data_IF_402867430787
#
_entry.id   IF_402867430787
#
_cell.length_a   1.000
_cell.length_b   1.000
_cell.length_c   1.000
_cell.angle_alpha   90.00
_cell.angle_beta   90.00
_cell.angle_gamma   90.00
#
_symmetry.space_group_name_H-M   'P 1'
#
loop_
_entity.id
_entity.type
_entity.pdbx_description
1 polymer ?
#
# COMPACT_ATOMS: atom_id res chain seq x y z
N UNK A 1 17.92 -13.67 -6.66
CA UNK A 1 17.46 -12.60 -7.41
C UNK A 1 16.66 -11.73 -6.52
N UNK A 2 16.96 -10.39 -6.12
CA UNK A 2 16.18 -9.41 -5.10
C UNK A 2 14.83 -9.72 -5.59
N UNK A 3 13.95 -10.20 -4.97
CA UNK A 3 12.43 -10.13 -5.77
C UNK A 3 11.72 -8.65 -5.23
N UNK A 4 12.61 -7.68 -5.41
CA UNK A 4 11.87 -6.19 -5.53
C UNK A 4 10.71 -6.19 -6.48
N UNK A 5 9.99 -6.81 -6.58
CA UNK A 5 8.66 -6.64 -7.60
C UNK A 5 7.99 -5.59 -7.68
N UNK A 6 8.54 -4.40 -8.10
CA UNK A 6 7.84 -2.43 -7.80
C UNK A 6 6.61 -2.99 -8.41
N UNK A 7 5.85 -2.99 -7.91
CA UNK A 7 4.39 -3.07 -8.27
C UNK A 7 3.59 -1.50 -8.28
N UNK A 8 3.07 -1.53 -9.76
CA UNK A 8 2.22 0.12 -9.36
C UNK A 8 0.77 -0.14 -8.40
N UNK A 9 0.95 -1.43 -7.21
CA UNK A 9 -0.37 -1.76 -6.42
C UNK A 9 -0.31 -0.39 -6.04
N UNK A 10 -0.06 -0.08 -4.72
CA UNK A 10 0.22 0.85 -3.69
C UNK A 10 -0.65 2.30 -4.73
N UNK A 11 -0.37 2.50 -5.56
CA UNK A 11 -0.88 3.74 -6.28
C UNK A 11 -2.32 3.88 -6.50
N UNK A 12 -2.71 2.37 -6.84
CA UNK A 12 -4.34 2.21 -6.96
C UNK A 12 -4.95 1.77 -5.74
N UNK A 13 -4.34 1.55 -4.62
CA UNK A 13 -4.89 1.45 -3.19
C UNK A 13 -5.01 2.74 -2.76
N UNK A 14 -3.73 3.45 -2.80
CA UNK A 14 -3.95 5.22 -2.54
C UNK A 14 -5.09 5.93 -2.93
N UNK A 15 -4.92 5.98 -4.69
CA UNK A 15 -6.36 6.47 -5.92
C UNK A 15 -7.44 5.70 -4.46
N UNK A 16 -7.65 5.00 -4.18
CA UNK A 16 -9.34 4.09 -3.45
C UNK A 16 -9.20 4.70 -2.52
N UNK A 17 -8.68 4.83 -1.61
CA UNK A 17 -8.40 5.14 -0.38
C UNK A 17 -8.46 6.52 0.13
N UNK A 18 -8.30 7.51 -0.76
CA UNK A 18 -8.30 9.30 -0.88
C UNK A 18 -9.60 9.10 -1.41
N UNK A 19 -10.16 8.45 -2.35
CA UNK A 19 -11.33 9.18 -3.07
C UNK A 19 -12.85 8.14 -2.51
N UNK A 20 -12.30 7.04 -1.96
CA UNK A 20 -13.69 6.53 -1.66
C UNK A 20 -13.35 6.55 -0.25
N UNK A 21 -12.41 6.45 0.53
CA UNK A 21 -11.91 6.19 2.03
C UNK A 21 -12.01 4.66 2.80
N UNK A 22 -12.02 4.68 3.56
CA UNK A 22 -11.30 3.54 5.04
C UNK A 22 -11.77 2.20 4.15
N UNK A 23 -13.26 1.62 3.68
CA UNK A 23 -13.67 0.58 3.86
C UNK A 23 -13.88 0.23 2.18
N UNK A 24 -13.50 1.35 1.76
CA UNK A 24 -13.09 1.05 -0.16
C UNK A 24 -11.32 0.67 -0.12
N UNK A 25 -10.90 1.37 0.94
CA UNK A 25 -9.34 1.42 0.85
C UNK A 25 -8.73 -0.12 1.04
N UNK A 26 -9.75 -0.42 2.21
CA UNK A 26 -9.18 -1.44 2.95
C UNK A 26 -9.36 -2.72 2.01
N UNK A 27 -10.83 -2.83 0.95
CA UNK A 27 -11.21 -3.41 0.16
C UNK A 27 -9.95 -3.56 -1.03
N UNK A 28 -10.07 -2.56 -1.36
CA UNK A 28 -8.85 -2.11 -2.55
C UNK A 28 -7.24 -3.00 -2.08
N UNK A 29 -6.96 -2.52 -1.30
CA UNK A 29 -5.48 -3.01 -1.03
C UNK A 29 -5.80 -4.29 -0.27
N UNK A 30 -6.58 -4.62 0.16
CA UNK A 30 -6.58 -6.19 0.67
C UNK A 30 -6.69 -7.18 -0.83
N UNK A 31 -7.58 -7.01 -1.57
CA UNK A 31 -7.73 -7.89 -2.55
C UNK A 31 -6.54 -7.49 -3.77
N UNK A 32 -6.30 -6.70 -4.34
CA UNK A 32 -4.96 -6.04 -4.94
C UNK A 32 -3.71 -6.66 -4.39
N UNK A 33 -3.17 -6.85 -3.21
CA UNK A 33 -2.22 -7.36 -2.86
C UNK A 33 -2.52 -9.12 -2.60
N UNK A 34 -3.61 -9.36 -2.36
CA UNK A 34 -4.00 -10.81 -2.67
C UNK A 34 -3.42 -11.31 -3.77
N UNK A 35 -4.14 -10.95 -4.75
CA UNK A 35 -4.33 -10.90 -6.37
C UNK A 35 -2.76 -11.30 -6.68
N UNK A 36 -2.47 -9.94 -6.40
CA UNK A 36 -1.06 -9.24 -7.54
C UNK A 36 0.09 -10.63 -6.53
N UNK A 37 0.06 -10.87 -5.26
CA UNK A 37 0.84 -12.46 -5.10
C UNK A 37 0.14 -13.80 -5.74
N UNK A 38 -0.59 -14.06 -5.56
CA UNK A 38 -1.36 -15.42 -5.90
C UNK A 38 -0.55 -15.46 -7.58
N UNK A 39 -0.86 -13.87 -8.29
CA UNK A 39 -0.78 -14.11 -9.60
C UNK A 39 0.85 -14.12 -9.84
N UNK A 40 1.51 -13.39 -8.83
CA UNK A 40 2.77 -13.39 -9.16
C UNK A 40 3.57 -13.94 -8.66
N UNK A 41 3.26 -15.78 -8.56
CA UNK A 41 4.11 -17.00 -7.82
C UNK A 41 4.52 -16.52 -6.54
N UNK A 42 3.74 -15.62 -5.77
CA UNK A 42 4.69 -15.58 -4.66
C UNK A 42 3.31 -16.03 -3.65
N UNK A 43 2.65 -17.19 -3.68
CA UNK A 43 1.45 -17.24 -2.93
C UNK A 43 1.42 -17.61 -1.57
N UNK A 44 3.04 -17.82 -1.01
CA UNK A 44 3.22 -17.46 0.39
C UNK A 44 2.69 -16.31 1.36
N UNK A 45 2.97 -15.52 0.18
CA UNK A 45 2.99 -14.11 0.93
C UNK A 45 1.37 -13.52 0.60
N UNK A 46 0.65 -14.03 0.08
CA UNK A 46 -0.74 -13.64 -0.63
C UNK A 46 -1.50 -13.18 0.44
N UNK A 47 -1.47 -14.01 1.50
CA UNK A 47 -2.25 -13.49 3.17
C UNK A 47 -2.19 -12.54 4.06
N UNK A 48 -0.92 -12.89 3.89
CA UNK A 48 0.33 -11.36 4.77
C UNK A 48 -0.16 -9.87 3.96
N UNK A 49 -0.15 -10.15 2.61
CA UNK A 49 -0.28 -8.86 1.82
C UNK A 49 -1.62 -8.32 1.91
N UNK A 50 -2.23 -9.28 1.47
CA UNK A 50 -3.77 -8.97 1.98
C UNK A 50 -4.07 -8.49 3.29
N UNK A 51 -3.67 -8.46 4.52
CA UNK A 51 -3.82 -8.19 5.76
C UNK A 51 -2.98 -6.74 5.79
N UNK A 52 -1.45 -6.33 4.71
CA UNK A 52 -0.64 -5.47 5.07
C UNK A 52 -1.26 -4.31 3.91
N UNK A 53 -1.64 -4.71 3.02
CA UNK A 53 -2.39 -3.77 1.89
C UNK A 53 -3.76 -3.16 2.51
N UNK A 54 -4.47 -4.43 2.97
CA UNK A 54 -5.71 -4.11 3.22
C UNK A 54 -5.58 -2.69 4.43
N UNK A 55 -4.40 -2.78 5.34
CA UNK A 55 -4.15 -2.27 6.67
C UNK A 55 -3.55 -0.97 6.09
N UNK A 56 -3.05 -0.64 5.21
CA UNK A 56 -2.28 0.49 4.18
C UNK A 56 -3.33 1.24 3.87
N UNK A 57 -4.31 0.54 3.05
CA UNK A 57 -5.63 1.35 2.66
C UNK A 57 -6.08 2.06 3.46
N UNK A 58 -6.90 1.26 4.59
CA UNK A 58 -7.71 1.71 5.73
C UNK A 58 -7.28 2.60 6.56
N UNK A 59 -5.86 2.45 6.57
CA UNK A 59 -5.18 3.80 7.44
C UNK A 59 -5.26 5.10 6.69
N UNK A 60 -4.71 5.20 5.03
CA UNK A 60 -4.60 5.98 4.27
C UNK A 60 -6.32 6.45 4.18
N UNK A 61 -7.23 5.29 4.22
CA UNK A 61 -8.58 6.21 3.66
C UNK A 61 -9.08 6.69 4.98
N UNK A 62 -8.86 6.34 6.43
CA UNK A 62 -9.59 6.27 7.84
C UNK A 62 -8.83 8.09 7.48
N UNK A 63 -7.28 8.12 7.13
CA UNK A 63 -6.84 9.38 7.87
C UNK A 63 -6.96 11.00 7.07
N UNK A 64 -6.92 9.81 5.08
CA UNK A 64 -6.89 11.22 4.58
C UNK A 64 -8.05 11.14 3.59
N UNK A 65 -9.22 10.41 3.82
CA UNK A 65 -10.42 10.43 3.13
C UNK A 65 -10.69 11.86 3.40
N UNK A 66 -11.74 12.71 2.48
CA UNK A 66 -11.95 14.11 2.98
C UNK A 66 -11.65 15.03 4.25
N UNK A 67 -9.95 14.84 4.42
CA UNK A 67 -9.09 15.85 4.92
C UNK A 67 -8.44 16.51 4.15
N UNK A 68 -7.49 17.38 4.35
CA UNK A 68 -6.43 18.75 4.19
C UNK A 68 -5.39 17.99 3.65
N UNK A 69 -4.77 18.56 2.62
CA UNK A 69 -3.72 18.03 1.61
C UNK A 69 -2.44 17.45 2.65
N UNK A 70 -2.48 18.13 3.84
CA UNK A 70 -1.37 17.92 4.75
C UNK A 70 -1.45 16.69 5.53
N UNK A 71 -3.06 16.55 5.79
CA UNK A 71 -3.21 15.41 6.39
C UNK A 71 -3.45 14.03 5.71
N UNK A 72 -3.31 14.15 4.31
CA UNK A 72 -3.44 13.01 3.30
C UNK A 72 -2.03 12.46 3.18
N UNK A 73 -1.34 13.56 2.98
CA UNK A 73 0.21 13.30 2.78
C UNK A 73 0.54 12.78 4.12
N UNK A 74 0.27 13.29 5.33
CA UNK A 74 0.82 12.51 6.62
C UNK A 74 0.08 10.93 6.64
N UNK A 75 -1.32 10.80 6.07
CA UNK A 75 -2.20 9.00 6.12
C UNK A 75 -1.20 8.24 5.45
N UNK A 76 -0.27 9.09 4.06
CA UNK A 76 -0.29 8.03 3.02
C UNK A 76 1.91 7.69 3.74
N UNK A 77 2.33 8.37 4.24
CA UNK A 77 3.09 7.97 5.25
C UNK A 77 3.41 7.18 5.90
N UNK A 78 1.97 6.96 7.34
CA UNK A 78 1.45 6.12 8.11
C UNK A 78 1.12 5.06 7.27
N UNK A 79 0.56 5.13 5.85
CA UNK A 79 0.46 3.86 4.99
C UNK A 79 1.46 3.32 4.76
N UNK A 80 2.64 3.87 3.90
CA UNK A 80 3.69 3.43 3.81
C UNK A 80 4.76 2.77 4.93
N UNK A 81 4.66 3.11 5.64
CA UNK A 81 4.92 2.59 7.13
C UNK A 81 4.80 1.56 7.61
N UNK A 82 3.25 1.39 7.78
CA UNK A 82 2.37 0.08 7.74
C UNK A 82 2.69 -0.99 7.09
N UNK A 83 3.22 -0.38 5.72
CA UNK A 83 3.32 -1.23 4.56
C UNK A 83 4.72 -2.15 5.16
N UNK A 84 5.45 -0.77 5.15
CA UNK A 84 6.77 -1.63 5.22
C UNK A 84 7.39 -2.91 6.57
N UNK A 85 6.73 -1.99 7.72
CA UNK A 85 6.96 -2.27 8.73
C UNK A 85 5.70 -4.08 8.88
N UNK A 86 5.06 -4.32 7.88
CA UNK A 86 4.16 -5.92 7.05
C UNK A 86 4.81 -6.31 7.09
N UNK A 87 5.68 -6.06 6.13
CA UNK A 87 6.51 -6.58 5.29
C UNK A 87 8.29 -7.22 5.77
N UNK A 88 8.26 -6.36 6.53
CA UNK A 88 9.40 -6.70 7.47
C UNK A 88 9.23 -8.05 7.95
N UNK A 89 7.89 -7.55 8.81
CA UNK A 89 7.72 -8.83 9.82
C UNK A 89 7.74 -10.54 8.95
N UNK A 90 6.70 -9.91 8.33
CA UNK A 90 6.76 -10.74 7.02
C UNK A 90 7.76 -11.77 6.74
N UNK A 91 9.17 -11.22 6.27
CA UNK A 91 9.91 -11.59 5.96
C UNK A 91 10.96 -12.29 7.15
N UNK A 92 11.17 -11.80 8.30
CA UNK A 92 11.16 -12.34 8.88
C UNK A 92 10.45 -13.46 9.80
N UNK A 93 9.41 -13.95 9.49
CA UNK A 93 9.39 -15.06 10.00
C UNK A 93 8.72 -16.10 8.75
N UNK A 94 8.77 -15.96 7.38
CA UNK A 94 8.89 -16.65 6.23
C UNK A 94 10.63 -17.35 6.49
N UNK A 95 11.38 -16.27 6.54
CA UNK A 95 12.58 -16.58 5.97
C UNK A 95 13.69 -16.04 7.46
N UNK A 96 14.33 -15.11 7.85
CA UNK A 96 15.25 -14.38 8.64
C UNK A 96 15.32 -13.41 8.73
N UNK A 97 15.52 -12.96 10.02
CA UNK A 97 15.57 -11.19 10.53
C UNK A 97 16.42 -10.84 9.55
N UNK A 98 17.26 -11.01 8.92
CA UNK A 98 18.42 -10.64 7.77
C UNK A 98 17.66 -10.02 6.74
N UNK A 99 16.86 -11.07 6.16
CA UNK A 99 15.89 -10.79 5.14
C UNK A 99 15.26 -9.45 5.06
N UNK A 100 14.59 -9.70 6.41
CA UNK A 100 13.43 -8.23 6.55
C UNK A 100 13.84 -7.17 6.47
N UNK A 101 15.70 -7.00 6.79
CA UNK A 101 16.33 -5.88 6.89
C UNK A 101 16.70 -5.67 5.68
N UNK A 102 16.86 -6.74 4.47
CA UNK A 102 17.63 -5.97 3.04
C UNK A 102 15.77 -5.71 1.91
N UNK A 103 14.81 -6.13 2.58
CA UNK A 103 13.62 -6.11 1.98
C UNK A 103 12.96 -4.55 2.36
N UNK A 104 13.41 -3.85 3.35
CA UNK A 104 12.80 -2.36 3.66
C UNK A 104 13.22 -1.29 2.90
N UNK A 105 14.37 -1.10 2.24
CA UNK A 105 14.06 -0.20 1.38
C UNK A 105 14.17 -0.32 0.28
N UNK A 106 13.59 -1.94 -0.63
CA UNK A 106 13.25 -2.11 -1.63
C UNK A 106 11.17 -1.52 -1.29
N UNK A 107 10.82 -1.98 -0.13
CA UNK A 107 8.95 -1.84 -0.15
C UNK A 107 9.32 -0.29 0.15
N UNK A 108 10.14 0.58 0.50
CA UNK A 108 9.88 1.73 1.54
C UNK A 108 10.02 2.56 -0.02
N UNK A 109 11.04 2.30 -1.27
CA UNK A 109 10.47 2.65 -2.48
C UNK A 109 9.65 2.09 -3.55
N UNK A 110 8.89 1.14 -3.36
CA UNK A 110 7.75 0.67 -3.83
C UNK A 110 6.78 1.66 -3.42
N UNK A 111 6.33 1.83 -2.13
CA UNK A 111 5.31 3.00 -1.57
C UNK A 111 5.16 4.17 -1.67
N UNK A 112 6.30 4.29 -1.88
CA UNK A 112 6.84 6.15 -2.13
C UNK A 112 6.43 6.30 -3.48
N UNK A 113 7.21 5.62 -4.87
CA UNK A 113 6.71 5.72 -5.93
C UNK A 113 5.32 5.42 -6.64
N UNK A 114 5.04 4.35 -5.61
CA UNK A 114 3.12 4.16 -6.04
C UNK A 114 2.53 5.89 -5.53
N UNK A 115 2.90 6.06 -3.91
CA UNK A 115 1.93 7.29 -3.81
C UNK A 115 2.36 8.28 -4.69
N UNK A 116 3.70 8.69 -5.17
CA UNK A 116 3.68 9.82 -6.14
C UNK A 116 3.59 9.11 -7.52
N UNK A 117 2.67 8.32 -7.89
CA UNK A 117 2.06 8.14 -9.00
C UNK A 117 0.76 8.31 -8.69
N UNK A 118 -0.17 7.59 -7.39
CA UNK A 118 -1.40 7.06 -7.27
C UNK A 118 -1.67 8.64 -6.82
N UNK A 119 -0.84 9.63 -5.69
CA UNK A 119 -2.07 10.45 -5.46
C UNK A 119 -2.42 12.02 -5.89
N UNK A 120 -1.30 12.15 -7.37
CA UNK A 120 -1.60 13.11 -7.75
C UNK A 120 -2.93 12.91 -8.71
N UNK A 121 -3.04 11.65 -9.36
CA UNK A 121 -4.10 10.84 -9.86
C UNK A 121 -5.37 11.09 -9.64
N UNK A 122 -5.67 10.29 -7.63
CA UNK A 122 -6.47 10.85 -6.88
C UNK A 122 -6.96 12.42 -6.67
N UNK A 123 -6.01 13.25 -6.68
CA UNK A 123 -6.64 14.39 -6.76
C UNK A 123 -7.23 15.28 -7.95
N UNK A 124 -6.91 14.43 -9.37
CA UNK A 124 -6.97 15.02 -9.83
C UNK A 124 -8.86 14.25 -10.21
N UNK A 125 -8.68 13.14 -10.20
CA UNK A 125 -10.21 12.16 -10.51
C UNK A 125 -11.05 13.11 -9.09
N UNK A 126 -10.32 13.25 -8.08
CA UNK A 126 -11.84 14.20 -7.10
C UNK A 126 -12.16 15.23 -7.54
N UNK A 127 -11.33 16.19 -8.37
CA UNK A 127 -11.68 17.35 -8.92
C UNK A 127 -12.76 17.41 -10.00
N UNK A 128 -12.58 16.39 -11.20
CA UNK A 128 -13.64 15.93 -12.29
C UNK A 128 -14.09 15.05 -11.70
N UNK A 129 -14.57 14.11 -11.03
CA UNK A 129 -15.96 13.57 -10.79
C UNK A 129 -17.06 14.10 -9.67
N UNK A 130 -16.08 15.17 -8.74
CA UNK A 130 -16.65 16.15 -7.60
C UNK A 130 -17.62 15.17 -6.49
N UNK A 131 -16.33 14.49 -5.89
CA UNK A 131 -16.77 13.58 -4.87
C UNK A 131 -15.78 14.10 -3.67
#
# INVERSE_FOLDING_TARGET
MTHGNVNLCDAGIIIAAIMFGKRDGFIVGALSGFLLDLISGYAQYMFFSLLIHGLEGLIVGWLGYQHRRKTQVLAIIIGIFIMVLGYFITDAILYKPVAGLAGIPANAIQGIIGSIVGYPIALKLKQILKV
#
